data_IF_302176367738
#
_entry.id   IF_302176367738
#
_cell.length_a   1.000
_cell.length_b   1.000
_cell.length_c   1.000
_cell.angle_alpha   90.00
_cell.angle_beta   90.00
_cell.angle_gamma   90.00
#
_symmetry.space_group_name_H-M   'P 1'
#
loop_
_entity.id
_entity.type
_entity.pdbx_description
1 polymer ?
#
# COMPACT_ATOMS: atom_id res chain seq x y z
N UNK A 1 9.31 -49.68 -27.36
CA UNK A 1 9.60 -49.22 -26.22
C UNK A 1 9.05 -47.45 -26.20
N UNK A 2 8.37 -47.25 -25.49
CA UNK A 2 7.23 -45.79 -25.04
C UNK A 2 8.19 -45.01 -25.15
N UNK A 3 8.48 -44.06 -25.82
CA UNK A 3 9.00 -42.74 -26.07
C UNK A 3 8.57 -42.37 -24.63
N UNK A 4 9.16 -41.97 -23.70
CA UNK A 4 8.61 -41.24 -22.54
C UNK A 4 9.27 -39.92 -22.63
N UNK A 5 7.69 -39.25 -22.66
CA UNK A 5 7.86 -37.52 -22.68
C UNK A 5 8.08 -36.92 -21.90
N UNK A 6 9.59 -36.11 -21.86
CA UNK A 6 9.94 -35.55 -20.94
C UNK A 6 9.34 -33.95 -20.81
N UNK A 7 9.48 -33.78 -22.09
CA UNK A 7 8.96 -32.16 -22.44
C UNK A 7 7.73 -31.69 -21.98
N UNK A 8 6.62 -32.31 -21.86
CA UNK A 8 5.35 -31.67 -20.98
C UNK A 8 5.85 -31.29 -20.21
N UNK A 9 6.31 -32.12 -19.08
CA UNK A 9 6.37 -32.14 -17.78
C UNK A 9 7.21 -31.12 -16.94
N UNK A 10 8.11 -30.62 -18.27
CA UNK A 10 8.78 -29.62 -17.88
C UNK A 10 8.43 -28.30 -18.18
N UNK A 11 7.76 -28.14 -19.94
CA UNK A 11 6.78 -26.98 -19.58
C UNK A 11 5.78 -27.02 -18.42
N UNK A 12 5.29 -27.92 -17.91
CA UNK A 12 4.29 -27.40 -16.75
C UNK A 12 4.69 -27.04 -15.66
N UNK A 13 5.95 -27.40 -15.19
CA UNK A 13 6.92 -27.04 -14.18
C UNK A 13 6.61 -25.39 -14.54
N UNK A 14 7.96 -25.27 -16.00
CA UNK A 14 8.31 -23.52 -15.83
C UNK A 14 6.92 -22.78 -16.39
N UNK A 15 5.86 -23.15 -17.05
CA UNK A 15 4.44 -22.31 -16.44
C UNK A 15 4.01 -22.42 -15.50
N UNK A 16 4.23 -23.25 -14.72
CA UNK A 16 3.70 -23.10 -12.95
C UNK A 16 4.31 -21.93 -12.15
N UNK A 17 5.75 -22.32 -12.41
CA UNK A 17 6.43 -21.13 -11.82
C UNK A 17 6.30 -19.77 -12.49
N UNK A 18 6.76 -20.02 -13.60
CA UNK A 18 5.93 -18.50 -14.21
C UNK A 18 5.10 -17.80 -13.90
N UNK A 19 3.80 -18.41 -14.19
CA UNK A 19 2.83 -17.50 -13.78
C UNK A 19 2.54 -17.88 -11.90
N UNK A 20 3.37 -18.58 -11.14
CA UNK A 20 3.55 -17.46 -9.96
C UNK A 20 4.21 -16.91 -9.69
N UNK A 21 5.22 -16.54 -10.45
CA UNK A 21 6.45 -15.32 -9.98
C UNK A 21 5.48 -14.17 -10.34
N UNK A 22 4.48 -14.11 -11.83
CA UNK A 22 3.92 -13.18 -12.51
C UNK A 22 2.81 -12.88 -11.26
N UNK A 23 2.21 -13.35 -11.30
CA UNK A 23 1.19 -13.51 -9.81
C UNK A 23 1.51 -12.61 -8.61
N UNK A 24 2.49 -12.69 -7.81
CA UNK A 24 3.23 -11.92 -6.83
C UNK A 24 3.78 -11.29 -7.19
N UNK A 25 4.49 -10.94 -8.31
CA UNK A 25 4.73 -9.27 -8.60
C UNK A 25 3.20 -8.41 -9.06
N UNK A 26 2.26 -9.18 -9.47
CA UNK A 26 1.26 -8.34 -9.39
C UNK A 26 0.25 -7.65 -8.15
N UNK A 27 0.83 -9.09 -7.34
CA UNK A 27 0.29 -8.52 -5.67
C UNK A 27 0.79 -7.69 -5.20
N UNK A 28 2.52 -7.57 -5.53
CA UNK A 28 3.19 -6.55 -4.95
C UNK A 28 2.94 -5.48 -5.04
N UNK A 29 2.34 -5.21 -6.82
CA UNK A 29 2.62 -3.86 -7.10
C UNK A 29 1.20 -3.55 -6.92
N UNK A 30 -0.03 -4.42 -6.86
CA UNK A 30 -1.16 -4.00 -6.51
C UNK A 30 -1.29 -3.14 -5.40
N UNK A 31 -0.67 -4.51 -3.96
CA UNK A 31 -0.60 -3.23 -2.87
C UNK A 31 0.02 -2.30 -2.74
N UNK A 32 1.39 -1.86 -3.36
CA UNK A 32 2.18 -0.90 -3.68
C UNK A 32 1.24 0.68 -4.32
N UNK A 33 0.59 0.42 -5.27
CA UNK A 33 -0.80 1.05 -5.94
C UNK A 33 -1.57 1.43 -4.66
N UNK A 34 -2.37 0.73 -4.00
CA UNK A 34 -3.30 1.18 -2.94
C UNK A 34 -2.17 1.61 -1.79
N UNK A 35 -1.01 1.50 -1.49
CA UNK A 35 -0.09 2.28 -0.40
C UNK A 35 0.12 3.74 -1.40
N UNK A 36 0.26 4.03 -2.50
CA UNK A 36 0.79 5.55 -2.92
C UNK A 36 -0.83 6.22 -2.84
N UNK A 37 -2.10 5.81 -3.22
CA UNK A 37 -3.30 6.10 -2.68
C UNK A 37 -3.65 6.05 -1.90
N UNK A 38 -4.02 6.09 -1.08
CA UNK A 38 -3.81 5.56 0.30
C UNK A 38 -2.87 7.24 1.21
N UNK A 39 -1.77 6.95 0.91
CA UNK A 39 -0.63 7.67 1.50
C UNK A 39 -0.54 9.05 0.96
N UNK A 40 -1.29 9.54 -0.65
CA UNK A 40 -0.79 10.76 -1.26
C UNK A 40 -2.73 11.28 -0.56
N UNK A 41 -3.67 10.66 -0.22
CA UNK A 41 -4.71 11.38 0.14
C UNK A 41 -4.19 11.61 2.35
N UNK A 42 -3.66 10.55 2.49
CA UNK A 42 -3.46 10.80 4.18
C UNK A 42 -2.78 12.36 4.29
N UNK A 43 -1.78 12.40 3.30
CA UNK A 43 -0.48 13.29 2.92
C UNK A 43 -1.49 15.04 2.69
N UNK A 44 -2.41 14.81 2.21
CA UNK A 44 -3.49 15.88 2.28
C UNK A 44 -4.13 16.51 3.17
N UNK A 45 -4.22 14.93 4.05
CA UNK A 45 -5.15 15.82 5.26
C UNK A 45 -4.28 16.07 6.45
N UNK A 46 -2.33 15.54 6.07
CA UNK A 46 -1.54 15.83 7.65
C UNK A 46 -1.05 17.19 7.40
N UNK A 47 -1.04 18.18 8.89
CA UNK A 47 -0.73 19.07 9.09
C UNK A 47 0.12 19.68 9.04
N UNK A 48 1.07 21.04 8.12
CA UNK A 48 2.03 21.47 8.11
C UNK A 48 1.91 22.62 8.83
N UNK A 49 3.23 22.22 9.71
CA UNK A 49 4.22 23.36 10.50
C UNK A 49 5.34 23.94 9.74
N UNK A 50 6.61 22.95 10.19
CA UNK A 50 7.27 22.74 9.51
C UNK A 50 8.31 21.92 8.03
N UNK A 51 7.28 21.31 7.56
CA UNK A 51 6.83 19.96 6.90
C UNK A 51 7.28 18.86 7.19
N UNK A 52 7.70 18.79 8.87
CA UNK A 52 8.97 17.71 9.21
C UNK A 52 7.82 16.44 9.11
N UNK A 53 6.66 16.64 9.64
CA UNK A 53 5.95 15.53 9.78
C UNK A 53 5.26 15.40 8.62
N UNK A 54 4.77 15.39 7.43
CA UNK A 54 4.35 15.60 6.04
C UNK A 54 5.66 14.36 5.34
N UNK A 55 6.70 14.93 5.69
CA UNK A 55 8.23 14.20 4.82
C UNK A 55 8.67 13.28 5.52
N UNK A 56 7.80 13.05 6.85
CA UNK A 56 8.19 11.81 7.44
C UNK A 56 7.33 10.34 7.73
N UNK A 57 6.71 10.56 6.43
CA UNK A 57 5.62 9.58 6.31
C UNK A 57 6.52 8.30 5.54
N UNK A 58 6.25 7.41 5.68
CA UNK A 58 6.69 6.04 5.18
C UNK A 58 5.65 5.47 4.87
N UNK A 59 6.43 4.58 3.61
CA UNK A 59 5.03 2.88 3.21
C UNK A 59 6.24 1.95 3.66
N UNK A 60 5.94 0.59 4.37
CA UNK A 60 6.73 -0.36 4.37
C UNK A 60 5.68 -1.40 3.70
N UNK A 61 6.35 -2.70 2.86
CA UNK A 61 5.81 -3.91 2.58
C UNK A 61 6.08 -4.90 2.84
N UNK A 62 5.35 -5.71 3.71
CA UNK A 62 5.60 -6.92 4.29
C UNK A 62 5.26 -8.20 3.92
N UNK A 63 6.00 -9.03 3.56
CA UNK A 63 5.74 -10.23 3.02
C UNK A 63 5.53 -11.75 3.63
N UNK A 64 4.76 -12.10 4.12
CA UNK A 64 4.82 -13.05 5.01
C UNK A 64 4.32 -14.35 4.80
N UNK A 65 4.94 -14.96 4.18
CA UNK A 65 4.21 -16.51 3.14
C UNK A 65 3.54 -16.15 1.80
N UNK A 66 2.17 -16.24 1.78
CA UNK A 66 0.46 -15.91 1.14
C UNK A 66 0.44 -14.74 1.38
N UNK A 67 0.93 -14.35 2.68
CA UNK A 67 0.16 -12.44 3.12
C UNK A 67 1.17 -11.29 2.65
N UNK A 68 0.65 -10.34 1.67
CA UNK A 68 0.86 -9.05 1.23
C UNK A 68 0.56 -7.88 2.35
N UNK A 69 1.29 -7.48 2.84
CA UNK A 69 0.88 -6.64 4.11
C UNK A 69 1.26 -5.19 3.87
N UNK A 70 0.56 -4.02 3.14
CA UNK A 70 0.95 -2.64 2.97
C UNK A 70 1.23 -2.00 4.42
N UNK A 71 1.84 -1.45 4.86
CA UNK A 71 1.54 -0.14 5.98
C UNK A 71 1.34 1.09 5.82
N UNK A 72 1.36 1.94 5.71
CA UNK A 72 1.37 3.91 5.73
C UNK A 72 1.66 4.29 7.41
N UNK A 73 2.20 4.72 7.44
CA UNK A 73 2.67 5.53 8.61
C UNK A 73 3.40 7.18 8.73
N UNK A 74 3.66 7.45 10.04
CA UNK A 74 4.55 8.84 10.12
C UNK A 74 5.62 8.35 10.91
N UNK A 75 6.94 8.57 10.83
CA UNK A 75 8.16 8.17 11.18
C UNK A 75 8.46 9.17 12.34
N UNK A 76 7.82 10.50 12.36
CA UNK A 76 7.67 11.53 13.53
C UNK A 76 7.11 10.63 14.59
N UNK A 77 7.71 10.77 15.80
CA UNK A 77 7.45 10.59 17.18
C UNK A 77 6.15 11.42 17.38
N UNK A 78 6.32 12.74 17.30
CA UNK A 78 4.81 13.34 17.40
C UNK A 78 3.63 13.22 16.46
N UNK A 79 3.66 12.54 15.70
CA UNK A 79 2.85 12.77 14.69
C UNK A 79 1.60 11.72 15.92
N UNK A 80 1.32 11.04 16.63
CA UNK A 80 0.61 10.14 17.36
C UNK A 80 -0.35 11.30 17.84
N UNK A 81 0.29 12.58 18.55
CA UNK A 81 -0.10 13.84 19.36
C UNK A 81 -1.08 14.61 18.18
N UNK A 82 -0.46 14.89 17.09
CA UNK A 82 -1.01 15.85 15.89
C UNK A 82 -2.43 14.88 15.61
N UNK A 83 -2.17 13.18 15.30
CA UNK A 83 -3.41 13.09 14.49
C UNK A 83 -4.30 12.19 15.81
N UNK A 84 -4.18 12.53 17.28
CA UNK A 84 -5.38 12.16 18.34
C UNK A 84 -6.50 13.65 17.99
N UNK A 85 -8.00 13.23 17.35
CA UNK A 85 -8.91 14.17 17.90
C UNK A 85 -9.24 14.60 19.25
N UNK A 86 -8.24 14.21 19.98
CA UNK A 86 -8.93 14.64 21.68
C UNK A 86 -7.78 15.92 21.78
N UNK A 87 -6.79 16.00 21.12
CA UNK A 87 -5.70 17.02 22.05
C UNK A 87 -6.32 18.39 20.42
N UNK A 88 -6.51 19.37 21.06
CA UNK A 88 -6.98 20.69 20.58
C UNK A 88 -5.49 20.94 19.60
N UNK A 89 -5.65 21.41 18.04
CA UNK A 89 -4.58 21.88 17.68
C UNK A 89 -5.07 23.20 16.31
N UNK A 90 -4.84 24.31 16.63
CA UNK A 90 -4.66 25.51 15.28
C UNK A 90 -4.09 24.37 14.14
N UNK A 91 -4.74 24.16 13.23
CA UNK A 91 -3.93 24.03 11.70
C UNK A 91 -3.32 25.50 10.93
N UNK A 92 -2.46 25.18 9.69
CA UNK A 92 -2.35 26.44 9.23
C UNK A 92 -2.71 26.00 7.69
N UNK A 93 -3.04 24.69 7.58
CA UNK A 93 -3.37 24.42 6.23
C UNK A 93 -4.91 24.00 6.87
N UNK A 94 -5.59 24.69 5.29
CA UNK A 94 -7.27 24.47 5.13
C UNK A 94 -7.87 22.74 5.01
N UNK A 95 -6.75 21.75 4.72
CA UNK A 95 -7.32 20.82 4.43
C UNK A 95 -7.21 19.76 5.31
N UNK A 96 -6.28 20.39 6.34
CA UNK A 96 -5.21 19.21 7.74
C UNK A 96 -6.53 18.92 8.13
N UNK A 97 -6.82 17.64 9.08
CA UNK A 97 -7.40 17.10 9.64
C UNK A 97 -7.10 15.95 10.85
N UNK A 98 -7.52 15.89 11.91
CA UNK A 98 -7.41 15.12 12.89
C UNK A 98 -7.63 13.40 12.20
N UNK A 99 -7.25 12.93 12.74
CA UNK A 99 -7.17 11.14 12.08
C UNK A 99 -6.81 11.67 10.69
N UNK A 100 -5.92 11.95 10.22
CA UNK A 100 -5.28 11.94 9.22
C UNK A 100 -5.25 10.83 8.04
N UNK A 101 -4.59 10.02 8.75
CA UNK A 101 -4.37 8.60 8.84
C UNK A 101 -5.84 7.98 8.00
N UNK A 102 -6.70 7.85 8.66
CA UNK A 102 -8.22 7.02 9.02
C UNK A 102 -8.63 7.88 7.91
N UNK A 103 -9.07 8.93 8.06
CA UNK A 103 -9.75 10.08 7.32
C UNK A 103 -9.10 9.68 5.62
N UNK A 104 -7.90 10.09 5.44
CA UNK A 104 -7.47 10.02 4.35
C UNK A 104 -7.52 8.18 3.19
N UNK A 105 -7.48 7.01 4.25
CA UNK A 105 -7.53 6.15 3.71
C UNK A 105 -9.18 5.63 3.71
N UNK A 106 -9.32 6.24 4.44
CA UNK A 106 -11.29 5.62 3.96
C UNK A 106 -11.96 6.39 3.05
N UNK A 107 -11.74 7.53 2.64
CA UNK A 107 -11.86 8.98 1.58
C UNK A 107 -11.62 8.26 0.30
N UNK A 108 -10.58 7.14 -0.25
CA UNK A 108 -10.08 6.59 -0.78
C UNK A 108 -10.21 5.27 -0.91
N UNK A 109 -10.67 4.67 -0.50
CA UNK A 109 -10.33 3.35 0.49
C UNK A 109 -11.22 2.72 -1.04
N UNK A 110 -12.57 2.95 -1.92
CA UNK A 110 -12.39 2.48 -3.27
C UNK A 110 -11.69 2.62 -4.40
N UNK A 111 -11.09 3.55 -4.58
CA UNK A 111 -9.85 4.00 -5.52
C UNK A 111 -8.49 2.65 -4.87
N UNK A 112 -8.62 2.81 -3.81
CA UNK A 112 -7.18 1.67 -3.05
C UNK A 112 -7.71 0.14 -3.88
N UNK A 113 -9.01 -0.13 -3.71
CA UNK A 113 -9.67 -1.58 -4.24
C UNK A 113 -9.41 -1.34 -6.12
N UNK A 114 -9.55 -0.59 -6.50
CA UNK A 114 -10.02 -0.30 -7.61
C UNK A 114 -8.52 -0.60 -8.44
N UNK A 115 -7.37 0.02 -7.49
CA UNK A 115 -6.37 -0.02 -7.95
C UNK A 115 -5.65 -1.16 -7.96
N UNK A 116 -6.13 -2.26 -6.70
CA UNK A 116 -5.80 -3.56 -6.55
C UNK A 116 -6.29 -3.85 -7.96
N UNK A 117 -7.49 -4.16 -7.99
CA UNK A 117 -8.30 -5.08 -9.14
C UNK A 117 -7.05 -5.02 -10.30
N UNK A 118 -7.14 -3.23 -10.64
CA UNK A 118 -6.41 -2.76 -11.49
C UNK A 118 -5.06 -4.16 -11.89
N UNK A 119 -4.41 -4.40 -11.04
CA UNK A 119 -3.15 -4.84 -11.15
C UNK A 119 -3.38 -6.11 -10.92
N UNK A 120 -4.24 -6.52 -10.52
CA UNK A 120 -4.26 -8.10 -10.43
C UNK A 120 -4.76 -8.75 -12.11
N UNK A 121 -6.09 -7.93 -12.67
CA UNK A 121 -6.32 -8.87 -13.90
C UNK A 121 -5.28 -8.66 -15.09
N UNK A 122 -4.94 -9.60 -16.06
CA UNK A 122 -4.28 -9.25 -16.97
C UNK A 122 -4.67 -8.26 -17.83
#
# INVERSE_FOLDING_TARGET
MGIKVRGVRETHMSVNEFISDVRGKRAIRAVQAAMLIGGSQAALYTPIDTSTLLNSQYRELGLNGTRITGRIGYSANYAVYVHDPNIPQNFRRATAQKEFLKKGVDDVKEQMVAAIKKELMP
#
